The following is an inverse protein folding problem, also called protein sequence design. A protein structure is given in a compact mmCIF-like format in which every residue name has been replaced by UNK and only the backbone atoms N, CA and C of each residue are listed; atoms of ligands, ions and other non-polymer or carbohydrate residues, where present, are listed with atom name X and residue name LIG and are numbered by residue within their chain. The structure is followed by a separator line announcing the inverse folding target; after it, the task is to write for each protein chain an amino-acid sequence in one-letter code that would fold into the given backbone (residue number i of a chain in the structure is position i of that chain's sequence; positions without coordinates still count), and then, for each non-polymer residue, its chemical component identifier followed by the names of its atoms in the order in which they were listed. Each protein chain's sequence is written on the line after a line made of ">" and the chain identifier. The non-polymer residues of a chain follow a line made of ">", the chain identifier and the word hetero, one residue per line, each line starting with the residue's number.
data_IF_459668297716
#
_entry.id   IF_459668297716
#
_cell.length_a   1.000
_cell.length_b   1.000
_cell.length_c   1.000
_cell.angle_alpha   90.00
_cell.angle_beta   90.00
_cell.angle_gamma   90.00
#
_symmetry.space_group_name_H-M   'P 1'
#
loop_
_entity.id
_entity.type
_entity.pdbx_description
1 polymer ?
#
# COMPACT_ATOMS: atom_id res chain seq x y z
N UNK A 1 39.48 38.06 2.33
CA UNK A 1 37.92 37.83 3.52
C UNK A 1 36.67 37.24 2.39
N UNK A 2 36.53 36.04 2.86
CA UNK A 2 35.40 36.16 1.97
C UNK A 2 33.90 36.73 2.71
N UNK A 3 33.10 37.35 1.80
CA UNK A 3 31.47 38.16 2.48
C UNK A 3 30.64 37.00 3.20
N UNK A 4 30.53 36.62 3.57
CA UNK A 4 29.17 36.24 4.38
C UNK A 4 27.80 36.01 3.32
N UNK A 5 27.16 35.07 3.23
CA UNK A 5 25.57 35.22 2.55
C UNK A 5 24.91 36.20 2.98
N UNK A 6 23.89 36.29 2.07
CA UNK A 6 22.55 37.12 3.01
C UNK A 6 21.78 36.33 3.83
N UNK A 7 21.81 34.82 3.66
CA UNK A 7 21.58 33.50 5.16
C UNK A 7 22.64 33.94 5.96
N UNK A 8 24.02 33.72 5.91
CA UNK A 8 24.52 33.68 7.03
C UNK A 8 24.59 35.51 7.68
N UNK A 9 24.31 36.35 7.45
CA UNK A 9 23.84 37.95 7.80
C UNK A 9 22.65 37.96 8.39
N UNK A 10 21.45 37.25 7.93
CA UNK A 10 20.48 37.24 8.57
C UNK A 10 20.18 36.34 10.25
N UNK A 11 21.09 35.08 10.20
CA UNK A 11 21.26 34.56 10.87
C UNK A 11 22.03 34.71 12.05
N UNK A 12 23.51 35.40 11.65
CA UNK A 12 24.24 35.81 12.66
C UNK A 12 23.27 37.17 13.28
N UNK A 13 22.62 37.73 12.63
CA UNK A 13 21.55 39.20 13.18
C UNK A 13 20.79 38.56 13.94
N UNK A 14 20.27 37.14 13.73
CA UNK A 14 19.20 36.61 14.56
C UNK A 14 20.13 36.33 15.92
N UNK A 15 21.46 36.18 16.01
CA UNK A 15 21.55 35.17 17.22
C UNK A 15 21.69 36.48 18.16
N UNK A 16 21.48 37.71 17.40
CA UNK A 16 22.07 38.79 18.55
C UNK A 16 20.59 39.79 18.85
N UNK A 17 19.57 39.18 18.62
CA UNK A 17 18.47 39.60 18.51
C UNK A 17 17.98 39.27 20.20
N UNK A 18 17.52 40.53 21.17
CA UNK A 18 17.64 40.50 22.54
C UNK A 18 15.58 39.19 22.47
N UNK A 19 14.56 39.52 21.41
CA UNK A 19 13.35 38.97 21.34
C UNK A 19 13.53 38.64 19.93
N UNK A 20 14.27 37.68 19.94
CA UNK A 20 13.91 36.79 18.80
C UNK A 20 12.22 36.75 18.52
N UNK A 21 11.82 36.56 17.31
CA UNK A 21 10.66 36.22 16.62
C UNK A 21 10.91 34.56 17.02
N UNK A 22 10.37 34.06 17.66
CA UNK A 22 10.03 32.48 17.65
C UNK A 22 8.82 32.30 17.19
N UNK A 23 8.97 31.51 15.80
CA UNK A 23 8.43 31.30 15.15
C UNK A 23 8.15 29.42 15.61
N UNK A 24 6.97 29.39 15.94
CA UNK A 24 6.45 27.80 16.70
C UNK A 24 6.78 26.65 15.43
N UNK A 25 7.76 25.92 16.04
CA UNK A 25 8.11 24.87 15.53
C UNK A 25 7.14 24.00 14.71
N UNK A 26 7.10 23.80 13.46
CA UNK A 26 5.62 22.91 12.62
C UNK A 26 5.31 21.78 13.50
N UNK A 27 3.85 21.77 14.32
CA UNK A 27 3.88 19.78 14.35
C UNK A 27 4.45 19.21 14.16
N UNK A 28 4.66 18.42 14.69
CA UNK A 28 5.41 17.05 13.74
C UNK A 28 4.66 15.96 13.30
N UNK A 29 4.37 16.69 12.36
CA UNK A 29 3.52 15.88 11.21
C UNK A 29 3.76 14.34 10.90
N UNK A 30 2.99 13.62 11.51
CA UNK A 30 2.55 12.36 11.29
C UNK A 30 2.37 12.11 9.99
N UNK A 31 3.08 11.12 9.19
CA UNK A 31 2.53 10.78 7.90
C UNK A 31 1.60 9.53 8.18
N UNK A 32 0.41 10.02 7.62
CA UNK A 32 -0.71 8.65 8.01
C UNK A 32 -0.84 7.95 6.19
N UNK A 33 -0.61 6.76 6.17
CA UNK A 33 -0.70 5.60 5.27
C UNK A 33 -2.07 4.90 5.65
N UNK A 34 -2.43 4.40 4.55
CA UNK A 34 -3.08 3.12 4.18
C UNK A 34 -2.79 2.09 3.49
N UNK A 35 -2.89 1.13 4.25
CA UNK A 35 -2.57 -0.22 3.14
C UNK A 35 -3.54 -1.03 3.03
N UNK A 36 -4.14 -0.73 1.43
CA UNK A 36 -4.97 -1.53 0.95
C UNK A 36 -4.62 -2.84 0.54
N UNK A 37 -5.80 -3.85 0.27
CA UNK A 37 -5.98 -5.06 -0.36
C UNK A 37 -6.80 -6.00 -0.71
N UNK A 38 -7.30 -6.43 -1.93
CA UNK A 38 -8.58 -7.33 -1.83
C UNK A 38 -7.86 -8.65 -1.77
N UNK A 39 -9.06 -9.12 -0.61
CA UNK A 39 -8.35 -10.44 -0.13
C UNK A 39 -8.77 -11.68 -0.60
N UNK A 40 -8.76 -12.33 -1.57
CA UNK A 40 -9.24 -13.85 -2.02
C UNK A 40 -8.63 -15.08 -2.12
N UNK A 41 -7.60 -15.45 -1.28
CA UNK A 41 -6.63 -16.41 -1.11
C UNK A 41 -7.18 -17.61 0.38
N UNK A 42 -6.22 -18.30 0.38
CA UNK A 42 -6.57 -19.82 1.50
C UNK A 42 -5.41 -18.59 2.67
N UNK A 43 -5.83 -19.00 4.24
CA UNK A 43 -5.52 -18.93 5.00
C UNK A 43 -4.07 -19.19 5.47
N UNK A 44 -2.96 -19.82 4.57
CA UNK A 44 -1.58 -19.93 4.59
C UNK A 44 -0.88 -18.48 3.90
N UNK A 45 -2.05 -18.55 2.74
CA UNK A 45 -0.92 -17.20 1.73
C UNK A 45 -1.75 -15.88 2.52
N UNK A 46 -2.60 -16.00 3.02
CA UNK A 46 -3.28 -14.40 3.95
C UNK A 46 -2.14 -14.50 5.26
N UNK A 47 -1.97 -15.44 5.92
CA UNK A 47 -1.12 -15.89 6.81
C UNK A 47 0.45 -15.08 6.67
N UNK A 48 0.53 -15.70 6.07
CA UNK A 48 2.43 -14.72 5.40
C UNK A 48 2.53 -13.63 5.19
N UNK A 49 1.02 -13.09 4.20
CA UNK A 49 0.71 -11.39 3.86
C UNK A 49 0.62 -10.61 4.82
N UNK A 50 -0.31 -10.98 6.69
CA UNK A 50 0.01 -9.82 6.84
C UNK A 50 0.85 -10.22 7.74
N UNK A 51 1.14 -11.11 8.01
CA UNK A 51 2.87 -11.18 9.22
C UNK A 51 3.63 -10.33 8.13
N UNK A 52 4.24 -10.14 6.80
CA UNK A 52 4.43 -8.87 5.72
C UNK A 52 4.62 -7.93 6.41
N UNK A 53 2.96 -7.23 6.70
CA UNK A 53 2.70 -5.99 7.05
C UNK A 53 3.21 -5.50 7.98
N UNK A 54 3.10 -6.69 9.33
CA UNK A 54 3.25 -5.90 10.69
C UNK A 54 4.45 -5.71 10.86
N UNK A 55 5.61 -6.86 9.46
CA UNK A 55 7.12 -6.21 9.95
C UNK A 55 7.89 -5.17 9.14
N UNK A 56 7.15 -4.66 8.68
CA UNK A 56 7.43 -3.29 7.63
C UNK A 56 8.08 -2.72 8.77
N UNK A 57 9.25 -1.98 8.27
CA UNK A 57 10.54 -1.38 9.45
C UNK A 57 10.13 0.54 8.69
N UNK A 58 9.95 1.59 8.96
CA UNK A 58 10.34 2.61 8.39
C UNK A 58 11.10 3.56 9.49
N UNK A 59 11.99 4.36 8.82
CA UNK A 59 12.88 5.89 9.44
C UNK A 59 11.98 6.60 9.94
N UNK A 60 11.11 7.25 9.20
CA UNK A 60 9.95 8.18 9.40
C UNK A 60 8.74 7.56 10.28
N UNK A 61 8.30 8.35 11.14
CA UNK A 61 7.31 7.93 12.20
C UNK A 61 5.97 8.02 11.44
N UNK A 62 5.52 7.20 11.23
CA UNK A 62 4.42 6.81 10.09
C UNK A 62 3.08 6.36 11.00
N UNK A 63 1.81 6.88 10.88
CA UNK A 63 0.57 5.77 11.26
C UNK A 63 -0.19 5.06 10.02
N UNK A 64 0.20 3.92 10.48
CA UNK A 64 -0.12 2.78 9.26
C UNK A 64 -1.74 2.34 9.83
N UNK A 65 -2.05 2.53 9.10
CA UNK A 65 -4.03 1.66 9.05
C UNK A 65 -4.27 0.97 7.58
N UNK A 66 -4.88 0.27 7.76
CA UNK A 66 -5.63 -0.99 6.72
C UNK A 66 -6.53 -0.86 6.31
N UNK A 67 -7.28 -1.27 4.91
CA UNK A 67 -8.22 -1.57 4.72
C UNK A 67 -8.50 -2.57 3.61
N UNK A 68 -8.97 -3.87 4.05
CA UNK A 68 -9.57 -4.86 3.27
C UNK A 68 -10.76 -4.50 2.86
N UNK A 69 -10.48 -5.33 1.15
CA UNK A 69 -12.06 -6.00 0.67
C UNK A 69 -12.32 -7.28 0.60
N UNK A 70 -12.92 -7.85 1.10
CA UNK A 70 -13.09 -9.87 0.76
C UNK A 70 -13.82 -9.65 -0.47
N UNK A 71 -13.39 -11.11 -1.78
CA UNK A 71 -14.10 -11.01 -2.65
C UNK A 71 -13.84 -12.40 -3.03
N UNK A 72 -14.66 -13.33 -1.72
CA UNK A 72 -14.83 -14.42 -1.67
C UNK A 72 -15.79 -14.84 -3.27
N UNK A 73 -15.98 -15.75 -3.80
CA UNK A 73 -16.83 -16.61 -4.32
C UNK A 73 -17.60 -17.41 -3.40
N UNK A 74 -18.51 -18.76 -4.32
CA UNK A 74 -19.00 -19.35 -2.85
C UNK A 74 -19.01 -20.42 -3.30
N UNK A 75 -17.99 -20.60 -4.25
CA UNK A 75 -16.83 -21.84 -4.20
C UNK A 75 -15.73 -21.73 -2.88
N UNK A 76 -15.15 -21.06 -3.10
CA UNK A 76 -14.34 -20.69 -2.00
C UNK A 76 -14.50 -20.99 -0.59
N UNK A 77 -14.27 -22.43 -0.43
CA UNK A 77 -14.78 -23.51 0.91
C UNK A 77 -13.19 -22.42 2.21
N UNK A 78 -12.44 -22.15 2.08
CA UNK A 78 -11.28 -21.58 2.42
C UNK A 78 -11.73 -19.68 3.35
N UNK A 79 -13.00 -19.72 2.81
CA UNK A 79 -13.04 -17.98 3.01
C UNK A 79 -14.18 -17.59 4.47
N UNK A 80 -14.30 -18.65 5.29
CA UNK A 80 -14.51 -18.44 6.71
C UNK A 80 -13.14 -18.29 7.93
N UNK A 81 -12.26 -19.28 7.27
CA UNK A 81 -10.96 -19.11 7.89
C UNK A 81 -10.14 -18.16 8.02
N UNK A 82 -10.14 -17.82 6.41
CA UNK A 82 -9.21 -16.28 5.85
C UNK A 82 -9.86 -15.06 6.92
N UNK A 83 -11.27 -15.18 6.76
CA UNK A 83 -12.05 -13.80 7.59
C UNK A 83 -11.13 -14.23 8.77
N UNK A 84 -11.24 -15.31 9.58
CA UNK A 84 -10.67 -15.52 11.66
C UNK A 84 -9.79 -15.25 11.27
N UNK A 85 -8.56 -15.64 10.02
CA UNK A 85 -7.24 -15.11 10.75
C UNK A 85 -7.06 -13.35 10.36
N UNK A 86 -8.10 -12.71 9.37
CA UNK A 86 -8.19 -11.24 9.35
C UNK A 86 -8.38 -10.85 10.88
N UNK A 87 -9.70 -11.23 10.77
CA UNK A 87 -10.54 -10.76 12.34
C UNK A 87 -9.17 -10.82 13.56
N UNK A 88 -8.39 -12.06 13.67
CA UNK A 88 -7.36 -12.18 14.84
C UNK A 88 -6.36 -10.74 14.43
N UNK A 89 -6.19 -10.35 13.11
CA UNK A 89 -5.21 -9.03 13.13
C UNK A 89 -5.23 -7.90 12.92
N UNK A 90 -6.84 -8.17 12.55
CA UNK A 90 -7.42 -6.41 13.51
C UNK A 90 -7.73 -6.18 14.60
N UNK A 91 -7.87 -7.33 15.66
CA UNK A 91 -7.53 -7.37 17.11
C UNK A 91 -6.28 -6.73 17.58
N UNK A 92 -5.11 -7.26 16.78
CA UNK A 92 -3.61 -6.96 17.54
C UNK A 92 -3.38 -5.59 16.76
N UNK A 93 -3.72 -5.22 15.51
CA UNK A 93 -3.67 -3.96 15.11
C UNK A 93 -3.85 -3.07 15.58
N UNK A 94 -4.92 -3.04 16.07
CA UNK A 94 -5.74 -2.13 16.79
C UNK A 94 -5.38 -1.93 18.27
N UNK A 95 -5.04 -3.16 19.17
CA UNK A 95 -4.52 -2.92 20.17
C UNK A 95 -3.28 -2.57 20.24
N UNK A 96 -2.57 -2.32 18.91
CA UNK A 96 -1.18 -1.42 18.68
C UNK A 96 -1.32 -0.15 18.34
N UNK A 97 -2.82 0.13 17.84
CA UNK A 97 -3.14 2.23 17.62
C UNK A 97 -3.31 1.71 16.24
N UNK A 98 -3.55 0.89 15.51
CA UNK A 98 -3.79 0.72 13.73
C UNK A 98 -5.44 1.11 13.88
N UNK A 99 -5.62 1.71 12.73
CA UNK A 99 -7.36 1.18 12.18
C UNK A 99 -7.05 0.26 10.99
N UNK A 100 -8.24 -0.92 11.38
CA UNK A 100 -8.75 -1.38 10.56
C UNK A 100 -10.05 -1.60 10.12
N UNK A 101 -10.48 -1.44 9.05
CA UNK A 101 -11.94 -1.50 7.86
C UNK A 101 -11.28 -2.69 7.41
N UNK A 102 -12.42 -3.11 6.82
CA UNK A 102 -13.57 -4.17 5.81
C UNK A 102 -14.40 -4.29 5.37
N UNK A 103 -14.63 -4.56 3.93
CA UNK A 103 -15.76 -4.71 3.76
C UNK A 103 -16.09 -5.97 2.63
N UNK A 104 -17.39 -6.67 2.72
CA UNK A 104 -17.86 -7.58 2.27
C UNK A 104 -18.36 -7.53 0.75
N UNK A 105 -17.68 -7.97 -0.79
CA UNK A 105 -18.02 -7.49 -1.57
C UNK A 105 -18.42 -8.92 -2.68
N UNK A 106 -19.43 -9.38 -3.01
CA UNK A 106 -20.09 -10.32 -3.99
C UNK A 106 -19.16 -10.61 -4.96
N UNK A 107 -18.58 -11.55 -4.69
CA UNK A 107 -18.38 -12.84 -6.04
C UNK A 107 -18.78 -13.35 -6.60
N UNK A 108 -19.43 -13.09 -7.98
CA UNK A 108 -19.45 -14.29 -9.14
C UNK A 108 -18.87 -15.33 -9.33
N UNK A 109 -19.15 -16.58 -9.30
CA UNK A 109 -18.47 -17.82 -9.14
C UNK A 109 -18.28 -18.13 -10.66
N UNK A 110 -17.54 -18.58 -11.17
CA UNK A 110 -16.54 -19.08 -12.50
C UNK A 110 -15.53 -17.37 -13.26
N UNK A 111 -16.19 -16.29 -12.55
CA UNK A 111 -14.98 -15.27 -13.31
C UNK A 111 -13.81 -15.70 -13.15
N UNK A 112 -12.73 -15.83 -12.35
CA UNK A 112 -11.61 -15.78 -11.65
C UNK A 112 -11.34 -17.56 -11.54
N UNK A 113 -10.37 -18.22 -12.17
CA UNK A 113 -9.86 -19.86 -11.46
C UNK A 113 -8.04 -19.69 -11.38
N UNK A 114 -8.02 -20.65 -10.92
CA UNK A 114 -6.47 -21.06 -10.06
C UNK A 114 -6.67 -22.54 -10.80
N UNK A 115 -6.46 -22.26 -12.28
CA UNK A 115 -5.89 -23.79 -13.25
C UNK A 115 -4.57 -23.50 -13.05
N UNK A 116 -3.90 -24.00 -11.72
CA UNK A 116 -2.50 -24.75 -12.17
C UNK A 116 -1.52 -23.99 -12.72
N UNK A 117 -1.13 -23.46 -13.84
CA UNK A 117 -0.14 -22.63 -14.56
C UNK A 117 -0.14 -21.51 -14.65
N UNK A 118 -1.84 -20.98 -15.13
CA UNK A 118 -2.04 -19.50 -15.26
C UNK A 118 -3.46 -19.13 -14.97
N UNK A 119 -3.72 -18.59 -14.13
CA UNK A 119 -4.66 -17.65 -13.87
C UNK A 119 -5.78 -17.29 -14.70
N UNK A 120 -6.49 -18.03 -14.97
CA UNK A 120 -7.98 -17.49 -16.20
C UNK A 120 -8.59 -16.29 -15.88
N UNK A 121 -8.44 -15.08 -16.00
CA UNK A 121 -9.02 -13.60 -15.72
C UNK A 121 -10.23 -13.56 -16.86
N UNK A 122 -11.53 -13.26 -16.80
CA UNK A 122 -12.50 -12.92 -17.07
C UNK A 122 -12.53 -11.14 -17.26
N UNK A 123 -12.69 -10.33 -18.55
CA UNK A 123 -12.62 -8.78 -18.14
C UNK A 123 -13.80 -8.54 -16.88
N UNK A 124 -14.45 -9.06 -16.91
CA UNK A 124 -15.60 -8.75 -15.84
C UNK A 124 -14.84 -8.59 -14.44
N UNK A 125 -13.89 -10.31 -14.22
CA UNK A 125 -13.11 -10.02 -12.77
C UNK A 125 -11.95 -8.90 -13.00
N UNK A 126 -11.35 -8.22 -14.17
CA UNK A 126 -10.48 -7.17 -14.30
C UNK A 126 -11.09 -6.17 -14.25
N UNK A 127 -12.37 -5.89 -14.44
CA UNK A 127 -13.51 -4.15 -14.02
C UNK A 127 -13.51 -4.87 -12.42
N UNK A 128 -13.86 -5.88 -11.94
CA UNK A 128 -14.44 -5.64 -10.64
C UNK A 128 -13.02 -5.56 -9.69
N UNK A 129 -12.14 -6.08 -9.85
CA UNK A 129 -11.26 -5.73 -8.82
C UNK A 129 -10.17 -4.06 -8.95
N UNK A 130 -10.40 -4.17 -10.76
CA UNK A 130 -10.17 -2.13 -10.60
C UNK A 130 -11.24 -1.90 -9.76
N UNK A 131 -12.85 -1.79 -9.67
CA UNK A 131 -13.87 -1.37 -8.89
C UNK A 131 -13.06 -1.22 -7.56
N UNK A 132 -12.90 -2.40 -6.98
CA UNK A 132 -12.75 -3.28 -5.85
C UNK A 132 -11.57 -1.94 -4.74
N UNK A 133 -10.43 -1.71 -5.71
CA UNK A 133 -9.08 -0.90 -5.42
C UNK A 133 -9.70 0.56 -5.31
N UNK A 134 -10.50 0.51 -6.78
CA UNK A 134 -11.02 2.31 -6.66
C UNK A 134 -11.82 2.66 -5.19
N UNK A 135 -12.71 1.52 -4.71
CA UNK A 135 -13.33 2.00 -3.45
C UNK A 135 -12.32 1.97 -2.34
N UNK A 136 -10.84 1.25 -2.43
CA UNK A 136 -9.97 1.45 -1.07
C UNK A 136 -9.18 2.77 -1.78
N UNK A 137 -8.99 3.38 -2.97
CA UNK A 137 -8.45 4.90 -3.29
C UNK A 137 -9.44 5.76 -2.31
N UNK A 138 -10.46 5.85 -2.88
CA UNK A 138 -11.86 6.60 -2.55
C UNK A 138 -12.12 6.60 -0.85
N UNK A 139 -11.80 5.61 -0.17
CA UNK A 139 -11.65 5.73 1.52
C UNK A 139 -10.38 6.22 1.98
N UNK A 140 -9.22 5.73 0.97
CA UNK A 140 -7.99 6.46 1.55
C UNK A 140 -8.34 8.03 1.39
N UNK A 141 -8.87 8.76 0.20
CA UNK A 141 -9.16 10.25 0.02
C UNK A 141 -10.08 10.93 1.08
N UNK A 142 -11.30 10.00 1.42
CA UNK A 142 -12.22 10.49 2.22
C UNK A 142 -11.76 10.62 3.55
N UNK A 143 -10.87 9.52 3.95
CA UNK A 143 -10.36 9.87 5.72
C UNK A 143 -9.04 10.53 5.53
N UNK A 144 -8.67 11.29 4.24
CA UNK A 144 -7.46 12.02 4.47
C UNK A 144 -6.20 11.31 4.68
N UNK A 145 -6.15 10.03 4.25
CA UNK A 145 -4.77 9.13 4.10
C UNK A 145 -3.77 10.41 3.11
N UNK A 146 -1.68 10.40 3.63
CA UNK A 146 -1.50 11.17 3.02
C UNK A 146 -0.91 10.44 1.70
N UNK A 147 -0.80 9.18 1.81
CA UNK A 147 -0.15 7.74 1.14
C UNK A 147 -1.29 6.85 0.99
N UNK A 148 -1.07 5.98 -0.04
CA UNK A 148 -1.98 5.10 -0.37
C UNK A 148 -0.53 3.69 -0.66
N UNK A 149 -0.85 2.32 0.21
CA UNK A 149 -0.07 1.58 -0.27
C UNK A 149 -1.22 0.30 -1.23
N UNK A 150 -1.13 -0.45 -2.01
CA UNK A 150 -2.10 -0.72 -2.56
C UNK A 150 -1.41 -2.41 -2.73
N UNK A 151 -1.40 -3.37 -2.00
CA UNK A 151 -0.51 -4.83 -2.43
C UNK A 151 -1.94 -5.87 -1.97
N UNK A 152 -1.26 -6.48 -3.19
CA UNK A 152 -1.88 -7.85 -3.56
C UNK A 152 -2.18 -8.63 -2.19
N UNK A 153 -3.26 -9.54 -1.96
CA UNK A 153 -2.90 -10.73 -0.56
C UNK A 153 -1.48 -11.70 -0.96
N UNK A 154 -1.50 -11.77 -2.13
CA UNK A 154 -0.56 -12.81 -2.22
C UNK A 154 0.94 -12.26 -2.70
N UNK A 155 1.12 -11.06 -2.49
CA UNK A 155 2.79 -10.59 -2.50
C UNK A 155 3.09 -10.65 -1.04
N UNK A 156 4.67 -11.29 -1.51
CA UNK A 156 5.12 -11.53 0.36
C UNK A 156 6.54 -9.91 -0.10
N UNK A 157 6.17 -9.26 0.95
CA UNK A 157 7.48 -7.74 1.06
C UNK A 157 8.55 -8.10 2.24
N UNK A 158 9.15 -8.07 1.49
CA UNK A 158 10.62 -7.29 2.17
C UNK A 158 10.21 -6.48 3.55
N UNK A 159 11.11 -6.56 4.67
CA UNK A 159 10.49 -5.71 5.70
C UNK A 159 10.88 -4.14 5.92
N UNK A 160 11.49 -3.91 4.39
CA UNK A 160 11.95 -2.42 4.02
C UNK A 160 11.38 -1.85 2.65
N UNK A 161 10.28 -2.98 2.28
CA UNK A 161 9.39 -2.31 1.05
C UNK A 161 8.54 -1.03 1.32
N UNK A 162 8.03 -1.18 2.02
CA UNK A 162 7.65 0.10 2.56
C UNK A 162 8.53 1.56 3.18
N UNK A 163 9.69 1.68 3.66
CA UNK A 163 10.69 2.56 4.04
C UNK A 163 10.90 2.90 2.32
N UNK A 164 11.13 1.80 1.25
CA UNK A 164 11.82 2.08 -0.23
C UNK A 164 10.52 2.62 -0.72
N UNK A 165 9.45 2.64 -1.01
CA UNK A 165 8.59 3.45 -1.00
C UNK A 165 8.57 5.02 -0.77
N UNK A 166 8.54 4.74 0.53
CA UNK A 166 8.37 5.91 1.47
C UNK A 166 9.51 7.00 0.63
N UNK A 167 11.15 6.49 0.56
CA UNK A 167 11.66 7.28 0.03
C UNK A 167 12.09 7.47 -1.20
N UNK A 168 11.09 7.01 -2.21
CA UNK A 168 10.69 6.94 -3.73
C UNK A 168 10.12 7.84 -3.90
N UNK A 169 9.22 7.81 -2.68
CA UNK A 169 7.94 9.45 -2.82
C UNK A 169 8.59 10.95 -2.24
N UNK A 170 10.12 10.98 -1.25
CA UNK A 170 10.59 11.98 -1.30
C UNK A 170 9.79 12.76 0.20
N UNK A 171 9.75 11.50 0.87
CA UNK A 171 8.82 11.99 1.97
C UNK A 171 8.92 13.14 2.90
N UNK A 172 10.83 13.37 2.82
CA UNK A 172 11.20 14.56 3.24
C UNK A 172 10.48 15.81 3.22
N UNK A 173 10.59 16.05 1.49
CA UNK A 173 9.85 16.78 1.02
C UNK A 173 8.79 17.27 1.57
N UNK A 174 7.58 16.21 1.56
CA UNK A 174 6.20 16.02 1.65
C UNK A 174 6.14 17.31 2.85
N UNK A 175 7.14 16.61 3.83
CA UNK A 175 6.52 16.97 5.65
C UNK A 175 7.28 18.30 5.78
N UNK A 176 8.09 18.83 4.73
CA UNK A 176 8.48 20.11 4.64
C UNK A 176 7.78 21.08 3.93
N UNK A 177 6.89 20.71 2.95
CA UNK A 177 5.71 21.55 1.98
C UNK A 177 5.04 20.58 1.38
N UNK A 178 3.85 20.17 1.96
CA UNK A 178 2.92 19.48 1.71
C UNK A 178 1.49 20.16 0.73
N UNK A 179 1.75 21.08 0.65
CA UNK A 179 1.01 22.43 -0.21
C UNK A 179 0.94 22.48 -1.55
N UNK A 180 2.14 21.83 -2.32
CA UNK A 180 2.46 21.57 -3.79
C UNK A 180 3.33 20.46 -3.93
N UNK A 181 3.49 19.74 -2.60
CA UNK A 181 3.92 18.15 -3.17
C UNK A 181 2.88 17.54 -3.93
N UNK A 182 3.46 16.88 -4.92
CA UNK A 182 2.89 15.94 -6.43
C UNK A 182 3.68 14.63 -5.74
N UNK A 183 3.44 13.98 -5.21
CA UNK A 183 4.05 12.51 -5.27
C UNK A 183 4.56 11.65 -6.04
N UNK A 184 4.93 10.76 -6.14
CA UNK A 184 5.01 9.95 -7.76
C UNK A 184 4.30 8.25 -7.31
N UNK A 185 3.80 8.30 -8.53
CA UNK A 185 2.83 6.82 -8.38
C UNK A 185 3.88 6.35 -8.66
N UNK A 186 3.86 5.11 -7.34
CA UNK A 186 5.04 3.87 -7.64
C UNK A 186 4.49 2.47 -7.92
N UNK A 187 4.83 1.75 -9.11
CA UNK A 187 4.22 0.56 -9.67
C UNK A 187 5.77 -0.47 -9.47
N UNK A 188 5.31 -1.29 -8.36
CA UNK A 188 6.04 -2.75 -8.91
C UNK A 188 5.41 -3.90 -9.37
N UNK A 189 5.77 -4.41 -10.75
CA UNK A 189 5.26 -5.63 -10.77
C UNK A 189 6.18 -6.36 -11.00
N UNK A 190 6.12 -7.93 -10.24
CA UNK A 190 6.39 -9.84 -9.76
C UNK A 190 5.77 -9.99 -10.55
N UNK A 191 7.14 -11.15 -11.43
CA UNK A 191 6.90 -12.13 -12.15
C UNK A 191 7.19 -13.35 -11.19
N UNK A 192 6.83 -14.29 -11.07
CA UNK A 192 7.54 -15.72 -10.87
C UNK A 192 7.71 -16.78 -11.60
N UNK A 193 7.61 -16.40 -12.46
CA UNK A 193 8.35 -17.19 -13.55
C UNK A 193 8.66 -16.43 -15.34
N UNK A 194 9.77 -16.47 -15.90
CA UNK A 194 9.74 -15.64 -17.36
C UNK A 194 9.92 -17.27 -18.34
N UNK A 195 8.88 -17.66 -18.99
CA UNK A 195 8.84 -18.88 -19.96
C UNK A 195 9.56 -17.95 -20.95
N UNK A 196 10.23 -17.93 -22.06
CA UNK A 196 10.33 -18.49 -23.53
C UNK A 196 9.80 -19.05 -24.18
N UNK A 197 8.42 -18.36 -25.04
CA UNK A 197 7.26 -18.77 -25.97
C UNK A 197 8.51 -19.65 -26.62
N UNK A 198 8.04 -21.76 -26.55
CA UNK A 198 8.40 -22.42 -27.69
C UNK A 198 7.21 -22.50 -28.40
N UNK A 199 8.14 -23.06 -30.01
CA UNK A 199 6.78 -22.45 -31.20
C UNK A 199 6.00 -23.59 -31.00
N UNK A 200 5.91 -24.81 -30.18
CA UNK A 200 5.00 -26.10 -30.43
C UNK A 200 3.98 -25.71 -28.97
N UNK A 201 3.96 -24.99 -28.63
CA UNK A 201 2.76 -24.57 -27.66
C UNK A 201 1.64 -24.00 -28.93
N UNK A 202 0.87 -25.08 -28.57
CA UNK A 202 -0.60 -24.88 -29.11
C UNK A 202 -1.75 -24.14 -28.40
N UNK A 203 -1.37 -23.75 -27.18
CA UNK A 203 -2.66 -22.64 -26.82
C UNK A 203 -2.03 -21.42 -26.68
N UNK A 204 -3.02 -20.39 -26.93
CA UNK A 204 -2.22 -19.16 -26.94
C UNK A 204 -2.64 -18.52 -24.73
N UNK A 205 -1.54 -18.53 -24.47
CA UNK A 205 -1.45 -18.39 -23.09
C UNK A 205 -1.58 -16.89 -23.09
N UNK A 206 -3.09 -16.33 -22.98
CA UNK A 206 -2.88 -15.10 -22.62
C UNK A 206 -2.52 -15.02 -20.77
N UNK A 207 -1.40 -14.65 -20.44
CA UNK A 207 -0.64 -14.91 -18.94
C UNK A 207 -1.29 -12.83 -19.17
N UNK A 208 -1.81 -12.82 -18.62
CA UNK A 208 -2.52 -11.90 -17.58
C UNK A 208 -1.74 -11.52 -17.03
N UNK A 209 -1.09 -10.08 -16.78
CA UNK A 209 0.00 -9.88 -15.38
C UNK A 209 -0.99 -9.85 -14.39
N UNK A 210 -0.21 -10.18 -13.18
CA UNK A 210 -0.87 -10.80 -12.08
C UNK A 210 -1.96 -9.18 -11.43
N UNK A 211 -1.49 -8.29 -12.27
CA UNK A 211 -1.74 -6.84 -11.52
C UNK A 211 -1.85 -6.04 -12.80
N UNK A 212 -3.28 -5.18 -12.92
CA UNK A 212 -3.69 -4.24 -13.93
C UNK A 212 -3.97 -3.32 -12.77
N UNK A 213 -3.72 -2.28 -13.75
CA UNK A 213 -3.70 -0.44 -13.00
C UNK A 213 -5.15 -0.29 -13.11
#
# INVERSE_FOLDING_TARGET
>A
MAQLTAEEYAHAASIEDPEPTLEPLPAEKTVKILVGSVIRKPPEVVSAFLRCLLWQQTRTHCAIDYSFVFNFASEDSFANDTRRLVQGFKKAAEAAGSTVAWNDVDCPSGDYGEGGRTRSWTPQAWHRVGALKNDIIQYALNEGYDFLWLVDADVLCDPFTLQSLLDSADVERFLLDSTYYRGPIVSGVYWTFWSKRNAEDAEIQHAGPQVWL
#
